data_IF_709752307174
#
_entry.id   IF_709752307174
#
_cell.length_a   1.000
_cell.length_b   1.000
_cell.length_c   1.000
_cell.angle_alpha   90.00
_cell.angle_beta   90.00
_cell.angle_gamma   90.00
#
_symmetry.space_group_name_H-M   'P 1'
#
loop_
_entity.id
_entity.type
_entity.pdbx_description
1 polymer ?
#
# COMPACT_ATOMS: atom_id res chain seq x y z
N UNK A 1 -1.15 -4.98 21.12
CA UNK A 1 -0.79 -4.35 19.82
C UNK A 1 -0.56 -2.12 19.76
N UNK A 2 0.18 -1.28 19.08
CA UNK A 2 0.56 -0.17 19.60
C UNK A 2 -0.08 0.58 18.62
N UNK A 3 -1.45 0.01 18.06
CA UNK A 3 -2.22 1.34 17.61
C UNK A 3 -3.33 1.37 18.01
N UNK A 4 -4.16 2.47 18.54
CA UNK A 4 -5.43 2.15 19.14
C UNK A 4 -6.78 2.43 17.23
N UNK A 5 -7.40 1.43 16.91
CA UNK A 5 -8.12 1.31 15.61
C UNK A 5 -9.34 2.80 15.44
N UNK A 6 -9.85 2.79 16.79
CA UNK A 6 -10.53 3.72 17.32
C UNK A 6 -10.09 5.41 17.02
N UNK A 7 -9.06 5.63 17.38
CA UNK A 7 -8.17 6.98 17.26
C UNK A 7 -7.77 7.14 15.81
N UNK A 8 -7.35 6.04 15.26
CA UNK A 8 -6.93 5.55 13.32
C UNK A 8 -7.88 6.54 12.61
N UNK A 9 -9.40 5.85 13.25
CA UNK A 9 -10.43 6.31 12.88
C UNK A 9 -11.05 7.87 12.47
N UNK A 10 -10.84 7.96 14.04
CA UNK A 10 -11.14 9.39 13.78
C UNK A 10 -10.05 10.38 13.35
N UNK A 11 -8.51 9.87 13.50
CA UNK A 11 -7.52 10.74 12.63
C UNK A 11 -7.55 11.06 11.24
N UNK A 12 -7.82 10.08 10.60
CA UNK A 12 -8.33 9.88 9.26
C UNK A 12 -9.37 10.41 9.06
N UNK A 13 -10.44 10.23 9.00
CA UNK A 13 -11.76 11.24 8.98
C UNK A 13 -11.43 12.59 9.38
N UNK A 14 -10.96 12.59 10.38
CA UNK A 14 -10.80 14.61 10.38
C UNK A 14 -9.78 15.50 9.88
N UNK A 15 -8.79 14.68 8.82
CA UNK A 15 -7.97 15.00 8.21
C UNK A 15 -8.60 14.75 6.86
N UNK A 16 -9.32 13.87 6.37
CA UNK A 16 -10.34 14.50 5.20
C UNK A 16 -11.21 15.30 5.17
N UNK A 17 -12.15 15.63 6.01
CA UNK A 17 -13.31 16.59 6.78
C UNK A 17 -11.91 18.08 6.41
N UNK A 18 -11.58 18.14 6.59
CA UNK A 18 -10.63 19.62 6.87
C UNK A 18 -10.21 19.26 5.27
N UNK A 19 -9.25 18.65 4.85
CA UNK A 19 -8.57 18.67 3.62
C UNK A 19 -9.60 19.07 2.48
N UNK A 20 -11.04 18.32 2.65
CA UNK A 20 -12.27 19.02 2.03
C UNK A 20 -13.16 19.89 1.99
N UNK A 21 -12.36 21.00 3.25
CA UNK A 21 -12.99 22.26 3.42
C UNK A 21 -15.06 21.57 3.53
N UNK A 22 -14.71 20.55 4.76
CA UNK A 22 -16.39 19.91 5.03
C UNK A 22 -17.35 20.28 4.44
N UNK A 23 -17.17 20.03 3.10
CA UNK A 23 -17.65 19.53 1.67
C UNK A 23 -18.58 18.79 1.12
N UNK A 24 -17.84 17.54 2.08
CA UNK A 24 -18.56 15.88 1.66
C UNK A 24 -19.69 15.96 2.64
N UNK A 25 -20.65 15.56 2.50
CA UNK A 25 -22.02 15.80 3.17
C UNK A 25 -22.29 14.35 4.16
N UNK A 26 -20.91 13.29 3.92
CA UNK A 26 -20.75 12.59 4.77
C UNK A 26 -19.65 11.47 4.52
N UNK A 27 -18.94 11.26 5.25
CA UNK A 27 -17.52 10.75 5.63
C UNK A 27 -17.38 9.22 6.27
N UNK A 28 -18.57 8.57 5.77
CA UNK A 28 -18.89 6.91 6.36
C UNK A 28 -17.77 6.02 5.72
N UNK A 29 -17.12 5.29 6.23
CA UNK A 29 -15.83 4.53 5.99
C UNK A 29 -16.56 3.14 5.05
N UNK A 30 -15.70 2.97 4.26
CA UNK A 30 -15.97 1.91 3.08
C UNK A 30 -15.81 0.48 4.41
N UNK A 31 -16.08 -0.30 3.80
CA UNK A 31 -15.83 -2.22 4.58
C UNK A 31 -14.89 -2.84 3.89
N UNK A 32 -13.92 -2.86 3.96
CA UNK A 32 -12.80 -3.41 3.93
C UNK A 32 -13.01 -5.46 3.47
N UNK A 33 -11.91 -6.42 3.01
CA UNK A 33 -12.22 -7.26 3.09
C UNK A 33 -12.65 -8.57 3.86
N UNK A 34 -11.88 -8.02 5.36
CA UNK A 34 -12.21 -8.31 6.73
C UNK A 34 -13.21 -7.87 7.12
N UNK A 35 -14.81 -7.22 6.91
CA UNK A 35 -15.90 -6.54 7.06
C UNK A 35 -15.70 -5.55 8.01
N UNK A 36 -14.67 -4.89 7.97
CA UNK A 36 -13.97 -3.38 9.14
C UNK A 36 -14.05 -2.52 8.22
N UNK A 37 -14.18 -0.95 8.92
CA UNK A 37 -13.83 0.25 8.17
C UNK A 37 -12.71 0.40 7.16
N UNK A 38 -12.61 0.68 6.36
CA UNK A 38 -11.25 0.57 5.36
C UNK A 38 -10.44 1.94 5.66
N UNK A 39 -9.62 1.55 6.67
CA UNK A 39 -8.64 2.20 7.33
C UNK A 39 -7.44 1.48 7.52
N UNK A 40 -6.10 1.77 7.16
CA UNK A 40 -4.79 0.97 7.17
C UNK A 40 -3.75 1.96 7.55
N UNK A 41 -2.60 1.53 8.15
CA UNK A 41 -1.22 2.24 8.27
C UNK A 41 -0.23 2.00 7.81
N UNK A 42 0.90 2.20 6.74
CA UNK A 42 1.67 1.90 6.24
C UNK A 42 2.44 2.69 6.35
N UNK A 43 4.21 2.04 6.55
CA UNK A 43 5.41 2.67 7.16
C UNK A 43 6.10 2.60 5.55
N UNK A 44 6.50 3.81 5.15
CA UNK A 44 6.88 4.28 4.02
C UNK A 44 8.17 4.91 4.31
N UNK A 45 9.25 4.46 5.65
CA UNK A 45 10.46 5.14 5.98
C UNK A 45 11.36 4.52 4.80
N UNK A 46 11.53 3.25 4.43
CA UNK A 46 12.45 2.40 3.40
C UNK A 46 11.59 2.55 1.93
N UNK A 47 11.95 3.01 0.90
CA UNK A 47 11.48 2.62 -0.49
C UNK A 47 12.30 1.51 -1.37
N UNK A 48 12.26 0.58 -1.79
CA UNK A 48 13.02 -0.25 -2.46
C UNK A 48 12.82 -0.18 -3.97
N UNK A 49 14.46 -0.32 -4.36
CA UNK A 49 13.95 -0.68 -5.85
C UNK A 49 15.19 -2.12 -6.26
N UNK A 50 14.88 -2.88 -7.31
CA UNK A 50 16.00 -3.74 -7.75
C UNK A 50 17.16 -3.18 -8.41
N UNK A 51 18.33 -3.77 -8.17
CA UNK A 51 19.19 -3.00 -9.06
C UNK A 51 19.31 -3.61 -10.81
N UNK A 52 18.43 -4.26 -11.30
CA UNK A 52 17.96 -5.23 -12.07
C UNK A 52 16.84 -5.68 -12.40
N UNK A 53 16.02 -4.33 -13.87
CA UNK A 53 14.82 -5.56 -14.10
C UNK A 53 14.65 -6.83 -14.90
N UNK A 54 15.56 -7.62 -15.14
CA UNK A 54 16.00 -9.07 -15.21
C UNK A 54 17.03 -9.49 -15.27
N UNK A 55 17.13 -11.06 -15.51
CA UNK A 55 18.43 -11.86 -15.49
C UNK A 55 18.15 -13.17 -16.22
N UNK A 56 19.12 -13.85 -16.62
CA UNK A 56 19.08 -15.18 -17.63
C UNK A 56 20.18 -15.93 -16.75
N UNK A 57 19.37 -17.00 -16.62
CA UNK A 57 19.72 -18.59 -15.98
C UNK A 57 19.80 -19.14 -17.09
N UNK A 58 21.09 -20.23 -17.18
CA UNK A 58 21.19 -20.98 -18.25
C UNK A 58 21.43 -22.40 -17.36
N UNK A 59 20.71 -23.44 -17.38
CA UNK A 59 21.30 -24.89 -16.94
C UNK A 59 21.20 -26.04 -18.02
N UNK A 60 22.02 -27.04 -17.95
CA UNK A 60 21.11 -27.77 -19.49
C UNK A 60 21.73 -27.95 -20.21
N UNK A 61 21.69 -26.63 -20.92
CA UNK A 61 21.55 -25.77 -22.48
C UNK A 61 20.86 -24.72 -22.31
N UNK A 62 19.59 -25.14 -21.65
CA UNK A 62 18.08 -24.28 -21.34
C UNK A 62 18.45 -22.71 -20.69
N UNK A 63 18.24 -22.24 -21.64
CA UNK A 63 18.18 -20.29 -21.30
C UNK A 63 16.34 -20.64 -20.37
N UNK A 64 16.60 -19.60 -19.35
CA UNK A 64 15.30 -18.75 -19.05
C UNK A 64 15.81 -17.35 -18.74
N UNK A 65 14.86 -16.86 -19.15
CA UNK A 65 14.58 -14.71 -18.90
C UNK A 65 13.83 -15.14 -17.82
N UNK A 66 14.33 -14.41 -16.61
CA UNK A 66 13.61 -13.83 -15.56
C UNK A 66 13.08 -12.38 -15.62
N UNK A 67 12.16 -12.00 -15.25
CA UNK A 67 11.99 -10.28 -15.38
C UNK A 67 10.86 -10.05 -13.81
N UNK A 68 11.71 -8.80 -13.47
CA UNK A 68 10.39 -8.34 -12.12
C UNK A 68 9.87 -6.99 -13.20
N UNK A 69 8.37 -6.56 -12.47
CA UNK A 69 7.61 -5.66 -12.76
C UNK A 69 6.64 -5.31 -11.96
N UNK A 70 6.39 -4.40 -11.88
CA UNK A 70 5.17 -3.43 -10.50
C UNK A 70 6.26 -3.44 -9.60
N UNK A 71 5.16 -3.17 -8.63
CA UNK A 71 5.99 -2.99 -7.39
C UNK A 71 7.16 -3.45 -6.91
N UNK A 72 7.22 -4.97 -7.09
CA UNK A 72 8.30 -5.45 -6.98
C UNK A 72 9.92 -5.51 -7.72
N UNK A 73 9.78 -4.26 -8.67
CA UNK A 73 10.74 -3.64 -9.34
C UNK A 73 11.31 -2.67 -8.65
N UNK A 74 10.20 -1.88 -8.29
CA UNK A 74 10.42 -0.68 -8.08
C UNK A 74 9.14 -0.04 -7.09
N UNK A 75 9.33 -0.10 -5.99
CA UNK A 75 8.00 0.66 -4.97
C UNK A 75 8.34 2.28 -5.15
#
# INVERSE_FOLDING_TARGET
>A
ANVDQKALLSYAREAADFSTNHQLPKLDFAINHYGQPDVAMFDFTCMYASENAALVRQRNGHKLLVALVGDSLLE
#
